data_IF_722923704106
#
_entry.id   IF_722923704106
#
_cell.length_a   1.000
_cell.length_b   1.000
_cell.length_c   1.000
_cell.angle_alpha   90.00
_cell.angle_beta   90.00
_cell.angle_gamma   90.00
#
_symmetry.space_group_name_H-M   'P 1'
#
loop_
_entity.id
_entity.type
_entity.pdbx_description
1 polymer ?
2 non-polymer ?
3 water ?
#
# COMPACT_ATOMS: atom_id res chain seq x y z
N UNK A 5 -8.28 6.88 11.47
CA UNK A 5 -9.07 5.67 11.40
C UNK A 5 -8.37 4.59 10.59
N UNK A 6 -7.26 5.12 10.04
CA UNK A 6 -6.21 4.60 9.37
C UNK A 6 -5.66 3.26 9.87
N UNK A 7 -5.69 2.26 8.89
CA UNK A 7 -4.94 0.94 9.25
C UNK A 7 -3.42 1.19 9.17
N UNK A 8 -3.00 1.95 8.16
CA UNK A 8 -1.56 2.22 8.04
C UNK A 8 -1.30 3.69 8.06
N UNK A 9 -0.05 4.06 8.26
CA UNK A 9 0.31 5.47 8.19
C UNK A 9 1.49 5.65 7.25
N UNK A 10 1.79 6.88 6.92
CA UNK A 10 2.89 7.19 6.03
C UNK A 10 4.16 6.54 6.52
N UNK A 11 4.94 5.98 5.61
CA UNK A 11 6.21 5.38 5.97
C UNK A 11 6.12 3.94 6.45
N UNK A 12 4.92 3.39 6.70
CA UNK A 12 4.87 1.99 7.08
C UNK A 12 5.36 1.12 5.95
N UNK A 13 6.07 0.03 6.25
CA UNK A 13 6.54 -0.89 5.20
C UNK A 13 5.46 -1.94 5.05
N UNK A 14 4.96 -2.16 3.83
CA UNK A 14 3.89 -3.15 3.64
C UNK A 14 4.20 -3.98 2.40
N UNK A 15 3.46 -5.07 2.29
CA UNK A 15 3.55 -5.90 1.10
C UNK A 15 2.16 -6.37 0.71
N UNK A 16 2.03 -6.69 -0.58
CA UNK A 16 0.81 -7.28 -1.08
C UNK A 16 0.75 -8.71 -0.57
N UNK A 17 -0.42 -9.13 -0.10
CA UNK A 17 -0.55 -10.47 0.48
C UNK A 17 -0.57 -11.58 -0.56
N UNK A 18 -1.10 -11.36 -1.75
CA UNK A 18 -1.17 -12.48 -2.65
C UNK A 18 -1.19 -12.01 -4.07
N UNK A 19 -1.02 -12.90 -5.02
CA UNK A 19 -1.03 -12.55 -6.43
C UNK A 19 0.24 -11.80 -6.78
N UNK A 20 0.15 -10.87 -7.72
CA UNK A 20 1.33 -10.10 -8.13
C UNK A 20 1.96 -9.44 -6.91
N UNK A 21 3.29 -9.47 -6.81
CA UNK A 21 3.94 -8.91 -5.64
C UNK A 21 4.11 -7.39 -5.67
N UNK A 22 4.22 -6.81 -4.48
CA UNK A 22 4.52 -5.38 -4.33
C UNK A 22 4.97 -5.15 -2.90
N UNK A 23 6.03 -4.36 -2.66
CA UNK A 23 6.52 -4.19 -1.31
C UNK A 23 7.25 -2.88 -1.24
N UNK A 24 6.99 -2.11 -0.18
CA UNK A 24 7.66 -0.83 -0.01
C UNK A 24 6.90 -0.01 1.03
N UNK A 25 7.07 1.31 0.99
CA UNK A 25 6.51 2.21 1.99
C UNK A 25 5.19 2.82 1.62
N UNK A 26 4.38 3.03 2.63
CA UNK A 26 3.08 3.86 2.31
C UNK A 26 3.52 5.28 2.04
N UNK A 27 3.03 5.84 0.92
CA UNK A 27 3.30 7.17 0.48
C UNK A 27 2.04 7.98 0.20
N UNK A 28 0.86 7.38 0.43
CA UNK A 28 -0.38 8.13 0.23
C UNK A 28 -1.57 7.30 0.47
N UNK A 29 -2.71 7.90 0.12
CA UNK A 29 -3.99 7.25 0.39
C UNK A 29 -5.06 7.73 -0.57
N UNK A 30 -6.12 6.91 -0.71
CA UNK A 30 -7.21 7.28 -1.58
C UNK A 30 -8.49 6.61 -1.10
N UNK A 31 -9.62 7.09 -1.62
CA UNK A 31 -10.88 6.63 -1.13
C UNK A 31 -11.89 6.67 -2.30
N UNK A 32 -12.51 5.53 -2.66
CA UNK A 32 -13.59 5.50 -3.62
C UNK A 32 -14.69 4.61 -3.05
N UNK A 33 -15.84 4.51 -3.72
CA UNK A 33 -16.90 3.62 -3.25
C UNK A 33 -16.45 2.17 -3.33
N UNK A 34 -15.68 1.81 -4.36
CA UNK A 34 -15.18 0.46 -4.50
C UNK A 34 -14.10 0.17 -3.49
N UNK A 35 -13.30 1.16 -3.18
CA UNK A 35 -12.17 1.02 -2.25
C UNK A 35 -12.21 2.16 -1.24
N UNK A 36 -13.01 2.04 -0.18
CA UNK A 36 -13.17 3.14 0.75
C UNK A 36 -11.94 3.44 1.58
N UNK A 37 -10.99 2.49 1.62
CA UNK A 37 -9.72 2.71 2.33
C UNK A 37 -8.58 2.12 1.48
N UNK A 38 -7.86 2.99 0.78
CA UNK A 38 -6.81 2.56 -0.14
C UNK A 38 -5.53 3.33 0.15
N UNK A 39 -4.42 2.70 -0.26
CA UNK A 39 -3.10 3.28 -0.02
C UNK A 39 -2.23 3.29 -1.26
N UNK A 40 -1.36 4.25 -1.33
CA UNK A 40 -0.31 4.31 -2.36
C UNK A 40 0.96 3.76 -1.71
N UNK A 41 1.69 2.91 -2.42
CA UNK A 41 2.88 2.28 -1.90
C UNK A 41 4.00 2.41 -2.91
N UNK A 42 5.10 3.01 -2.50
CA UNK A 42 6.25 3.15 -3.35
C UNK A 42 7.13 1.93 -3.24
N UNK A 43 7.46 1.28 -4.36
CA UNK A 43 8.28 0.10 -4.32
C UNK A 43 9.64 0.37 -3.71
N UNK A 44 10.08 -0.54 -2.83
CA UNK A 44 11.43 -0.42 -2.29
C UNK A 44 12.44 -0.98 -3.27
N UNK A 45 12.02 -1.75 -4.26
CA UNK A 45 12.93 -2.30 -5.25
C UNK A 45 13.09 -1.40 -6.46
N UNK A 46 12.03 -0.69 -6.84
CA UNK A 46 12.02 0.17 -8.02
C UNK A 46 11.70 1.60 -7.59
N UNK A 47 12.70 2.35 -7.17
CA UNK A 47 12.44 3.67 -6.64
C UNK A 47 11.61 4.52 -7.59
N UNK A 48 10.62 5.28 -7.05
CA UNK A 48 9.76 6.15 -7.88
C UNK A 48 8.49 5.44 -8.39
N UNK A 49 8.47 4.10 -8.40
CA UNK A 49 7.33 3.37 -8.91
C UNK A 49 6.32 3.22 -7.79
N UNK A 50 5.08 3.62 -8.03
CA UNK A 50 4.05 3.60 -7.00
C UNK A 50 2.82 2.87 -7.51
N UNK A 51 2.27 1.99 -6.67
CA UNK A 51 1.01 1.35 -6.98
C UNK A 51 0.03 1.75 -5.88
N UNK A 52 -1.26 1.74 -6.21
CA UNK A 52 -2.33 1.95 -5.23
C UNK A 52 -3.07 0.62 -5.06
N UNK A 53 -3.46 0.34 -3.79
CA UNK A 53 -4.19 -0.90 -3.47
C UNK A 53 -5.20 -0.67 -2.34
N UNK A 54 -6.22 -1.49 -2.34
CA UNK A 54 -7.14 -1.48 -1.21
C UNK A 54 -6.40 -2.01 0.04
N UNK A 55 -6.82 -1.55 1.22
CA UNK A 55 -6.19 -2.00 2.47
C UNK A 55 -6.20 -3.51 2.60
N UNK A 56 -7.26 -4.17 2.17
CA UNK A 56 -7.34 -5.61 2.37
C UNK A 56 -6.28 -6.37 1.58
N UNK A 57 -5.67 -5.74 0.56
CA UNK A 57 -4.65 -6.39 -0.22
C UNK A 57 -3.29 -6.30 0.41
N UNK A 58 -3.12 -5.54 1.47
CA UNK A 58 -1.79 -5.25 2.02
C UNK A 58 -1.61 -5.71 3.44
N UNK A 59 -0.38 -5.94 3.85
CA UNK A 59 -0.11 -6.24 5.25
C UNK A 59 1.20 -5.55 5.62
N UNK A 60 1.28 -5.12 6.86
CA UNK A 60 2.47 -4.45 7.38
C UNK A 60 3.56 -5.46 7.70
N UNK A 61 4.83 -5.14 7.41
CA UNK A 61 5.92 -6.05 7.70
C UNK A 61 6.98 -5.29 8.46
N UNK A 62 7.99 -5.96 9.02
CA UNK A 62 8.96 -5.12 9.72
C UNK A 62 9.86 -4.38 8.75
X LIG B 1 -4.74 -6.34 -7.74
X LIG B 1 -5.33 -6.97 -8.86
X LIG B 1 -5.33 -5.11 -7.14
X LIG B 1 -5.20 -7.08 -6.64
X LIG B 1 -3.21 -6.43 -7.97
X LIG B 1 -2.30 -6.28 -9.24
X LIG B 1 -2.23 -7.56 -10.10
X LIG B 1 -0.88 -5.79 -8.95
X LIG B 1 -2.86 -5.29 -10.14
X LIG B 1 -1.98 -4.62 -10.57
X LIG B 1 -2.03 -3.66 -9.59
X LIG B 1 -1.21 -2.59 -9.86
X LIG B 1 -3.47 -3.35 -9.90
X LIG B 1 -4.08 -3.14 -8.59
X LIG B 1 -3.23 -2.13 -10.72
X LIG B 1 -4.17 -1.32 -10.26
X LIG B 1 -2.01 -1.45 -10.29
X LIG B 1 -1.17 -0.63 -11.00
X LIG B 1 -1.02 0.60 -10.37
X LIG B 1 -0.28 1.51 -11.04
X LIG B 1 -0.02 2.81 -10.42
X LIG B 1 0.10 3.79 -11.12
X LIG B 1 -0.19 3.04 -9.21
X LIG B 1 0.29 1.28 -12.32
X LIG B 1 0.09 0.04 -12.97
X LIG B 1 -0.68 -0.90 -12.29
#
# INVERSE_FOLDING_TARGET
>A
VFPSNATFGMGDRVRKKSGAAWQGQIVGWYCTNLTPEGYAVESEAHPGSVHIYPVAALERIN
>B hetero
1 NAP PA O1A O2A O5B O3 PN O1N O2N O5D C5D C4D O4D C3D O3D C2D O2D C1D N1N C2N C3N C7N O7N N7N C4N C5N C6N
#
